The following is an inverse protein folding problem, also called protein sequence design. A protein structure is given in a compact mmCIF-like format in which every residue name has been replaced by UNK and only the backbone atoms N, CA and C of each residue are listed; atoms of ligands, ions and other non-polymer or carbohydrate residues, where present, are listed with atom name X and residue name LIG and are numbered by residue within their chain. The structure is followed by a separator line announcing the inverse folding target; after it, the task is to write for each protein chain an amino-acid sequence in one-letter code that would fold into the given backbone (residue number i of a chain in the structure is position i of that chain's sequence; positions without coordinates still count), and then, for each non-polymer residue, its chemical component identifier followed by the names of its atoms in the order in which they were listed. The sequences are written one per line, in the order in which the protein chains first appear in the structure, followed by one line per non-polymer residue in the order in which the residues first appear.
data_IF_650232837294
#
_entry.id   IF_650232837294
#
_cell.length_a   1.000
_cell.length_b   1.000
_cell.length_c   1.000
_cell.angle_alpha   90.00
_cell.angle_beta   90.00
_cell.angle_gamma   90.00
#
_symmetry.space_group_name_H-M   'P 1'
#
loop_
_entity.id
_entity.type
_entity.pdbx_description
1 polymer ?
#
# COMPACT_ATOMS: atom_id res chain seq x y z
N UNK A 1 -21.60 30.15 39.83
CA UNK A 1 -21.11 29.44 39.11
C UNK A 1 -20.11 28.83 40.09
N UNK A 2 -19.36 29.34 41.18
CA UNK A 2 -17.86 28.22 41.87
C UNK A 2 -18.79 27.27 42.86
N UNK A 3 -19.50 27.69 43.47
CA UNK A 3 -20.77 26.85 44.25
C UNK A 3 -20.84 25.52 43.69
N UNK A 4 -21.82 25.63 42.32
CA UNK A 4 -21.80 24.19 41.84
C UNK A 4 -20.98 23.86 41.75
N UNK A 5 -19.41 24.13 41.11
CA UNK A 5 -18.61 23.77 40.73
C UNK A 5 -17.75 22.93 41.98
N UNK A 6 -17.77 23.91 42.93
CA UNK A 6 -16.96 22.86 44.28
C UNK A 6 -17.87 21.81 44.71
N UNK A 7 -19.48 21.87 44.29
CA UNK A 7 -20.23 20.68 44.83
C UNK A 7 -19.94 19.75 43.96
N UNK A 8 -20.25 20.03 42.59
CA UNK A 8 -19.52 18.79 41.57
C UNK A 8 -18.20 17.85 42.17
N UNK A 9 -17.04 18.94 42.53
CA UNK A 9 -15.78 18.06 42.47
C UNK A 9 -15.74 17.19 43.93
N UNK A 10 -16.69 17.80 45.27
CA UNK A 10 -16.81 16.85 46.29
C UNK A 10 -17.48 15.63 46.07
N UNK A 11 -18.67 16.04 45.17
CA UNK A 11 -19.91 14.65 44.76
C UNK A 11 -18.89 13.72 44.00
N UNK A 12 -18.44 14.44 43.18
CA UNK A 12 -17.59 13.25 42.24
C UNK A 12 -16.51 12.57 42.73
N UNK A 13 -15.58 13.65 43.45
CA UNK A 13 -14.29 12.75 44.15
C UNK A 13 -15.39 11.81 45.74
N UNK A 14 -15.66 12.00 46.17
CA UNK A 14 -16.27 11.07 46.99
C UNK A 14 -17.02 9.82 46.19
N UNK A 15 -17.78 9.98 44.82
CA UNK A 15 -18.05 8.83 44.01
C UNK A 15 -17.09 7.95 43.72
N UNK A 16 -15.97 8.70 43.27
CA UNK A 16 -14.73 8.04 42.99
C UNK A 16 -14.15 7.08 44.09
N UNK A 17 -13.89 7.96 45.20
CA UNK A 17 -13.70 7.41 46.16
C UNK A 17 -14.11 5.77 46.68
N UNK A 18 -15.54 5.96 46.25
CA UNK A 18 -16.42 4.90 46.95
C UNK A 18 -16.27 3.52 46.10
N UNK A 19 -16.22 4.24 44.76
CA UNK A 19 -16.44 2.82 43.77
C UNK A 19 -14.51 2.43 43.89
N UNK A 20 -13.69 3.14 43.45
CA UNK A 20 -12.64 2.53 43.12
C UNK A 20 -11.74 2.20 44.06
N UNK A 21 -12.42 2.47 45.33
CA UNK A 21 -11.19 1.95 47.22
C UNK A 21 -12.59 1.22 47.51
N UNK A 22 -13.52 1.79 48.00
CA UNK A 22 -14.39 0.99 48.97
C UNK A 22 -15.19 -0.22 48.22
N UNK A 23 -15.60 0.04 46.89
CA UNK A 23 -16.10 -0.96 46.74
C UNK A 23 -14.89 -2.40 45.60
N UNK A 24 -13.61 -1.27 45.54
CA UNK A 24 -12.39 -2.53 45.07
C UNK A 24 -12.73 -2.41 43.72
N UNK A 25 -13.44 -1.50 43.12
CA UNK A 25 -13.13 -0.93 41.43
C UNK A 25 -11.58 -0.71 41.08
N UNK A 26 -10.64 -0.50 41.79
CA UNK A 26 -9.00 -0.65 41.25
C UNK A 26 -8.75 -2.09 41.06
N UNK A 27 -9.41 -3.14 41.94
CA UNK A 27 -8.89 -4.23 41.51
C UNK A 27 -9.32 -4.83 40.22
N UNK A 28 -10.69 -4.32 39.78
CA UNK A 28 -11.12 -4.41 38.64
C UNK A 28 -10.52 -3.96 37.56
N UNK A 29 -10.56 -2.73 37.46
CA UNK A 29 -9.71 -1.66 36.59
C UNK A 29 -8.54 -2.50 36.12
N UNK A 30 -7.73 -2.67 36.96
CA UNK A 30 -5.56 -3.86 36.87
C UNK A 30 -6.81 -4.54 36.01
N UNK A 31 -7.39 -5.30 36.69
CA UNK A 31 -7.98 -7.03 36.16
C UNK A 31 -7.77 -6.53 34.12
N UNK A 32 -8.66 -5.59 34.53
CA UNK A 32 -9.43 -5.35 32.72
C UNK A 32 -8.08 -4.81 32.21
N UNK A 33 -7.18 -4.05 32.19
CA UNK A 33 -6.10 -3.60 31.74
C UNK A 33 -5.31 -4.20 31.45
N UNK A 34 -4.95 -5.28 32.39
CA UNK A 34 -3.88 -6.14 32.14
C UNK A 34 -4.61 -7.46 31.31
N UNK A 35 -5.91 -7.78 31.45
CA UNK A 35 -6.25 -8.73 30.12
C UNK A 35 -6.07 -7.93 28.68
N UNK A 36 -6.40 -6.62 28.51
CA UNK A 36 -6.46 -6.40 27.91
C UNK A 36 -4.97 -6.20 26.86
N UNK A 37 -3.81 -5.61 27.95
CA UNK A 37 -2.47 -5.55 27.61
C UNK A 37 -2.32 -6.97 27.07
N UNK A 38 -2.38 -8.16 28.05
CA UNK A 38 -2.29 -9.61 27.47
C UNK A 38 -2.91 -10.03 26.14
N UNK A 39 -4.12 -9.35 25.93
CA UNK A 39 -4.17 -9.70 24.38
C UNK A 39 -4.00 -8.63 23.39
N UNK A 40 -3.37 -7.66 23.41
CA UNK A 40 -3.11 -6.56 22.42
C UNK A 40 -0.88 -7.15 22.05
N UNK A 41 -0.52 -7.87 23.28
CA UNK A 41 1.19 -8.03 23.43
C UNK A 41 0.77 -9.54 22.60
N UNK A 42 0.03 -10.55 22.62
CA UNK A 42 -0.58 -11.61 22.10
C UNK A 42 -0.65 -11.26 20.46
N UNK A 43 -1.64 -10.24 20.13
CA UNK A 43 -1.62 -10.13 18.55
C UNK A 43 -0.98 -9.95 17.84
N UNK A 44 -0.15 -9.05 18.87
CA UNK A 44 1.29 -8.33 18.19
C UNK A 44 2.29 -9.11 18.11
N UNK A 45 2.39 -10.04 18.72
CA UNK A 45 3.14 -11.05 18.77
C UNK A 45 3.38 -12.10 17.81
N UNK A 46 2.06 -12.62 17.63
CA UNK A 46 1.58 -12.98 16.61
C UNK A 46 2.18 -12.60 14.87
N UNK A 47 1.60 -11.34 14.82
CA UNK A 47 1.24 -10.67 13.59
C UNK A 47 3.09 -9.99 13.62
N UNK A 48 3.46 -9.75 14.35
CA UNK A 48 5.15 -9.71 14.40
C UNK A 48 5.90 -10.68 13.82
N UNK A 49 5.72 -11.95 14.26
CA UNK A 49 6.03 -13.02 13.94
C UNK A 49 6.17 -13.75 13.05
N UNK A 50 4.72 -13.90 12.17
CA UNK A 50 4.27 -13.61 11.05
C UNK A 50 4.56 -13.35 9.70
N UNK A 51 4.48 -11.51 9.74
CA UNK A 51 5.22 -10.55 9.20
C UNK A 51 7.37 -10.90 9.31
N UNK A 52 7.41 -11.29 10.04
CA UNK A 52 9.45 -11.82 10.46
C UNK A 52 9.55 -13.09 9.46
N UNK A 53 8.60 -14.29 9.59
CA UNK A 53 8.45 -15.06 8.89
C UNK A 53 8.07 -14.87 7.69
N UNK A 54 7.15 -14.54 6.95
CA UNK A 54 6.77 -14.28 5.27
C UNK A 54 7.85 -13.22 4.70
N UNK A 55 8.14 -12.39 5.24
CA UNK A 55 9.47 -11.37 5.37
C UNK A 55 11.05 -12.72 5.09
N UNK A 56 11.22 -13.23 5.96
CA UNK A 56 12.12 -14.49 5.49
C UNK A 56 11.97 -15.11 4.58
N UNK A 57 10.75 -15.83 4.52
CA UNK A 57 10.53 -16.63 3.39
C UNK A 57 10.50 -16.43 2.22
N UNK A 58 10.26 -14.95 1.68
CA UNK A 58 10.09 -14.46 0.15
C UNK A 58 11.46 -13.17 0.15
N UNK A 59 12.13 -12.84 1.11
CA UNK A 59 12.79 -12.06 0.74
C UNK A 59 13.94 -12.71 -0.45
N UNK A 60 13.63 -12.20 -1.18
CA UNK A 60 14.86 -12.10 -2.74
C UNK A 60 13.94 -13.25 -3.44
N UNK A 61 12.60 -13.41 -3.53
CA UNK A 61 11.37 -13.87 -4.19
C UNK A 61 11.15 -12.55 -5.05
N UNK A 62 11.76 -11.39 -4.99
CA UNK A 62 11.16 -10.01 -5.91
C UNK A 62 11.07 -10.35 -6.96
N UNK A 63 10.06 -11.15 -7.61
CA UNK A 63 10.15 -11.51 -9.19
C UNK A 63 10.42 -10.40 -10.33
N UNK A 64 10.46 -9.37 -9.69
CA UNK A 64 11.22 -8.15 -10.95
C UNK A 64 11.96 -8.54 -11.48
N UNK A 65 12.06 -9.93 -12.29
CA UNK A 65 12.91 -10.24 -13.41
C UNK A 65 12.47 -8.67 -14.38
N UNK A 66 13.49 -8.29 -14.84
CA UNK A 66 13.06 -7.10 -16.27
C UNK A 66 12.49 -8.14 -17.27
N UNK A 67 11.39 -7.65 -17.79
CA UNK A 67 11.46 -8.06 -19.29
C UNK A 67 12.51 -7.98 -19.80
N UNK A 68 12.96 -9.23 -20.94
CA UNK A 68 13.82 -9.20 -21.26
C UNK A 68 13.37 -8.34 -22.62
N UNK A 69 14.65 -7.28 -22.81
CA UNK A 69 14.92 -5.83 -23.48
C UNK A 69 13.83 -6.57 -24.94
N UNK A 70 13.13 -6.37 -25.54
CA UNK A 70 12.33 -6.11 -26.57
C UNK A 70 13.18 -5.53 -27.75
N UNK A 71 13.51 -6.44 -28.43
CA UNK A 71 14.58 -6.59 -29.71
C UNK A 71 13.91 -5.58 -31.01
N UNK A 72 13.98 -4.45 -31.64
CA UNK A 72 13.50 -3.92 -32.62
C UNK A 72 12.90 -5.65 -33.59
N UNK A 73 13.62 -6.40 -34.06
CA UNK A 73 13.47 -7.38 -35.01
C UNK A 73 12.17 -8.17 -34.54
N UNK A 74 12.15 -8.49 -33.35
CA UNK A 74 10.47 -9.08 -31.82
C UNK A 74 9.49 -7.69 -32.44
N UNK A 75 9.65 -6.59 -32.27
CA UNK A 75 8.73 -5.60 -32.34
C UNK A 75 8.20 -5.87 -34.00
N UNK A 76 9.25 -5.49 -34.97
CA UNK A 76 9.47 -5.97 -36.38
C UNK A 76 8.04 -7.14 -36.61
N UNK A 77 8.47 -8.18 -36.17
CA UNK A 77 7.96 -9.93 -36.35
C UNK A 77 6.31 -9.67 -36.14
N UNK A 78 6.47 -8.28 -34.64
CA UNK A 78 4.92 -8.53 -34.11
C UNK A 78 4.06 -7.59 -35.21
N UNK A 79 4.59 -6.69 -35.76
CA UNK A 79 3.49 -5.57 -36.99
C UNK A 79 3.77 -6.36 -37.74
N UNK A 80 4.41 -7.18 -38.63
CA UNK A 80 4.57 -8.05 -39.92
C UNK A 80 5.36 -6.66 -40.80
N UNK A 81 6.87 -6.06 -40.50
CA UNK A 81 6.87 -4.85 -41.08
C UNK A 81 8.50 -5.44 -40.72
N UNK A 82 9.28 -4.48 -41.42
CA UNK A 82 11.19 -4.73 -41.60
C UNK A 82 11.97 -4.38 -40.42
N UNK A 83 12.43 -4.79 -39.74
CA UNK A 83 13.18 -4.33 -38.75
C UNK A 83 13.82 -2.66 -39.00
N UNK A 84 14.39 -2.23 -39.78
CA UNK A 84 14.20 -1.27 -40.75
C UNK A 84 13.29 0.08 -40.27
N UNK A 85 12.52 -0.27 -40.52
CA UNK A 85 11.29 0.69 -40.85
C UNK A 85 11.28 0.79 -39.02
N UNK A 86 10.70 -0.61 -38.44
CA UNK A 86 10.79 -0.21 -36.71
C UNK A 86 12.04 1.42 -36.33
N UNK A 87 13.49 0.56 -36.67
CA UNK A 87 14.33 1.37 -36.31
C UNK A 87 14.67 3.14 -37.11
N UNK A 88 13.50 3.02 -37.82
CA UNK A 88 13.75 4.53 -38.90
C UNK A 88 12.17 5.70 -37.73
N UNK A 89 11.51 4.64 -37.16
CA UNK A 89 10.48 4.77 -36.43
C UNK A 89 11.21 5.60 -35.14
N UNK A 90 11.86 4.52 -34.77
CA UNK A 90 12.59 4.68 -33.20
C UNK A 90 13.31 6.07 -33.17
N UNK A 91 13.54 6.61 -34.19
CA UNK A 91 13.95 7.81 -34.57
C UNK A 91 12.98 9.10 -35.03
N UNK A 92 12.19 8.62 -34.69
CA UNK A 92 11.07 9.90 -35.06
C UNK A 92 10.30 9.91 -33.67
N UNK A 93 10.63 11.47 -33.34
CA UNK A 93 9.42 11.86 -32.05
C UNK A 93 8.45 11.65 -32.15
N UNK A 94 7.83 12.13 -33.12
CA UNK A 94 6.30 12.69 -33.11
C UNK A 94 5.92 11.76 -34.61
N UNK A 95 5.01 10.41 -34.89
CA UNK A 95 4.91 9.99 -35.83
C UNK A 95 3.25 9.82 -36.06
N UNK A 96 2.83 9.90 -36.88
CA UNK A 96 1.43 9.56 -37.75
C UNK A 96 1.64 7.85 -37.90
N UNK A 97 0.26 7.12 -37.32
CA UNK A 97 0.32 5.82 -37.53
C UNK A 97 -0.55 5.60 -38.31
N UNK A 98 -0.88 5.11 -39.87
CA UNK A 98 -1.71 5.15 -40.70
C UNK A 98 -2.38 3.38 -40.48
N UNK A 99 -3.79 3.16 -40.22
CA UNK A 99 -3.69 1.88 -39.81
C UNK A 99 -4.80 1.52 -40.84
N UNK A 100 -4.57 -0.15 -41.63
CA UNK A 100 -5.83 -0.18 -42.31
C UNK A 100 -6.81 -0.76 -41.44
N UNK A 101 -7.68 -1.87 -42.51
CA UNK A 101 -8.88 -2.18 -42.03
C UNK A 101 -8.59 -3.44 -40.80
N UNK A 102 -7.25 -4.11 -41.09
CA UNK A 102 -7.24 -5.35 -40.83
C UNK A 102 -6.43 -4.97 -38.98
N UNK A 103 -6.30 -3.52 -38.93
CA UNK A 103 -5.27 -2.83 -37.40
C UNK A 103 -3.76 -3.27 -38.13
N UNK A 104 -3.62 -3.58 -39.44
CA UNK A 104 -2.51 -3.16 -40.03
C UNK A 104 -1.62 -2.33 -40.20
N UNK A 105 -0.38 -1.52 -39.68
CA UNK A 105 0.09 -0.19 -39.64
C UNK A 105 0.53 -0.52 -41.89
N UNK A 106 -0.39 0.63 -42.45
CA UNK A 106 0.18 0.78 -43.89
C UNK A 106 1.02 1.72 -43.92
N UNK A 107 0.95 3.05 -43.06
CA UNK A 107 2.33 3.86 -43.50
C UNK A 107 2.37 4.78 -42.12
N UNK A 108 3.88 5.48 -41.81
CA UNK A 108 3.98 5.78 -40.93
C UNK A 108 5.01 7.20 -40.98
N UNK A 109 4.28 8.62 -40.91
CA UNK A 109 4.65 9.79 -41.45
C UNK A 109 5.30 10.63 -39.91
N UNK A 110 6.31 11.16 -40.13
CA UNK A 110 7.06 11.86 -39.20
C UNK A 110 5.89 13.45 -39.40
N UNK A 111 6.05 13.74 -37.87
CA UNK A 111 5.25 15.16 -38.09
C UNK A 111 6.29 16.10 -38.22
N UNK A 112 6.34 17.15 -39.28
CA UNK A 112 7.33 17.88 -39.39
C UNK A 112 7.64 19.08 -38.16
N UNK A 113 8.94 19.26 -37.56
CA UNK A 113 8.81 20.14 -36.39
C UNK A 113 8.49 21.60 -36.90
N UNK A 114 7.30 22.11 -36.40
CA UNK A 114 7.81 23.59 -36.88
C UNK A 114 8.81 24.23 -35.73
#
# INVERSE_FOLDING_TARGET
MPLLTLTGWAFFGWQFKVHMFDLGGIGGFVELISIYAAIIFLISFVLLTWAKYNHLRFRGMDRRKAFPSVTPAAIATMLGRSEESVLAWQQMRVVIVEHGEAGDIRAVTAIPQM
#
